data_IF_796830956096
#
_entry.id   IF_796830956096
#
_cell.length_a   1.000
_cell.length_b   1.000
_cell.length_c   1.000
_cell.angle_alpha   90.00
_cell.angle_beta   90.00
_cell.angle_gamma   90.00
#
_symmetry.space_group_name_H-M   'P 1'
#
loop_
_entity.id
_entity.type
_entity.pdbx_description
1 polymer ?
#
# COMPACT_ATOMS: atom_id res chain seq x y z
N UNK A 1 -1.35 16.86 -4.05
CA UNK A 1 -2.34 16.31 -3.32
C UNK A 1 -2.92 15.03 -3.30
N UNK A 2 -2.67 13.99 -2.53
CA UNK A 2 -2.69 12.65 -2.54
C UNK A 2 -3.57 12.11 -1.71
N UNK A 3 -4.67 11.28 -2.02
CA UNK A 3 -6.13 10.03 -1.51
C UNK A 3 -5.45 9.04 -1.54
N UNK A 4 -5.34 7.99 -0.47
CA UNK A 4 -5.26 6.84 0.26
C UNK A 4 -6.43 5.94 -0.14
N UNK A 5 -6.87 5.05 -0.39
CA UNK A 5 -7.53 4.04 0.44
C UNK A 5 -6.96 2.79 0.27
N UNK A 6 -7.10 2.30 1.48
CA UNK A 6 -7.38 0.26 1.66
C UNK A 6 -8.67 -0.12 1.93
N UNK A 7 -8.80 -1.03 1.73
CA UNK A 7 -9.78 -2.04 1.80
C UNK A 7 -10.25 -3.45 1.63
N UNK A 8 -10.60 -3.89 2.79
CA UNK A 8 -10.49 -5.46 2.46
C UNK A 8 -12.47 -5.76 2.41
N UNK A 9 -12.95 -6.68 0.78
CA UNK A 9 -13.86 -7.13 1.08
C UNK A 9 -14.13 -8.96 1.81
N UNK A 10 -15.28 -8.47 2.48
CA UNK A 10 -15.74 -9.27 3.47
C UNK A 10 -15.82 -10.76 2.90
N UNK A 11 -17.04 -10.54 1.51
CA UNK A 11 -17.05 -11.84 0.61
C UNK A 11 -16.01 -12.75 0.40
N UNK A 12 -14.77 -12.40 -0.38
CA UNK A 12 -13.70 -12.53 -0.97
C UNK A 12 -12.58 -12.79 -0.18
N UNK A 13 -12.69 -11.66 0.88
CA UNK A 13 -11.39 -11.94 1.97
C UNK A 13 -10.11 -11.19 0.81
N UNK A 14 -10.22 -10.72 -0.40
CA UNK A 14 -9.66 -9.55 -1.08
C UNK A 14 -9.10 -8.63 -0.48
N UNK A 15 -7.90 -7.76 -0.29
CA UNK A 15 -7.34 -6.29 -0.36
C UNK A 15 -7.14 -5.60 -1.12
N UNK A 16 -7.83 -4.46 -1.49
CA UNK A 16 -7.65 -3.75 -2.60
C UNK A 16 -7.09 -1.81 -1.86
N UNK A 17 -6.21 -1.56 -2.59
CA UNK A 17 -5.68 -0.21 -2.96
C UNK A 17 -6.47 0.82 -3.92
N UNK A 18 -6.63 1.85 -3.49
CA UNK A 18 -6.80 2.86 -4.48
C UNK A 18 -6.27 4.23 -4.24
N UNK A 19 -5.27 4.62 -5.06
CA UNK A 19 -4.35 5.65 -5.16
C UNK A 19 -5.16 7.05 -5.54
N UNK A 20 -5.49 8.48 -5.38
CA UNK A 20 -5.59 9.64 -6.19
C UNK A 20 -4.60 10.54 -6.05
N UNK A 21 -3.74 11.21 -7.10
CA UNK A 21 -3.33 11.74 -7.07
C UNK A 21 -2.73 12.84 -8.24
N UNK A 22 -2.12 13.97 -8.21
CA UNK A 22 -1.02 14.48 -9.70
C UNK A 22 -0.01 13.89 -10.03
N UNK A 23 0.75 12.77 -8.97
CA UNK A 23 2.03 12.39 -8.88
C UNK A 23 1.99 11.28 -10.48
N UNK A 24 3.01 10.90 -10.89
CA UNK A 24 2.84 9.95 -12.34
C UNK A 24 3.33 8.97 -12.11
N UNK A 25 2.58 7.73 -12.29
CA UNK A 25 3.26 6.56 -12.20
C UNK A 25 2.99 6.06 -10.03
N UNK A 26 2.47 6.36 -9.75
CA UNK A 26 2.59 6.33 -8.00
C UNK A 26 1.79 4.56 -8.41
N UNK A 27 1.24 3.89 -8.87
CA UNK A 27 0.80 2.93 -8.88
C UNK A 27 2.03 1.69 -8.96
N UNK A 28 2.80 2.05 -9.36
CA UNK A 28 4.16 1.27 -9.54
C UNK A 28 5.37 1.30 -8.95
N UNK A 29 4.97 2.53 -7.60
CA UNK A 29 6.24 2.27 -6.65
C UNK A 29 5.64 3.05 -5.30
N UNK A 30 4.13 3.45 -5.11
CA UNK A 30 3.50 3.68 -3.62
C UNK A 30 2.96 2.30 -3.17
N UNK A 31 2.12 1.55 -3.83
CA UNK A 31 1.33 0.54 -3.45
C UNK A 31 2.41 -1.01 -2.77
N UNK A 32 2.42 -1.29 -1.74
CA UNK A 32 3.28 -2.95 -1.43
C UNK A 32 2.09 -3.91 -0.90
N UNK A 33 2.44 -5.27 -1.42
CA UNK A 33 1.78 -6.05 -1.08
C UNK A 33 2.56 -7.27 -0.59
N UNK A 34 2.33 -7.56 0.75
CA UNK A 34 2.43 -8.50 1.55
C UNK A 34 1.49 -9.69 1.07
N UNK A 35 1.91 -10.96 0.24
CA UNK A 35 0.60 -12.15 0.03
C UNK A 35 0.31 -12.74 1.84
N UNK A 36 -0.64 -13.51 2.08
CA UNK A 36 -1.44 -13.42 2.95
C UNK A 36 -0.95 -12.74 4.18
N UNK A 37 -0.43 -11.42 4.31
CA UNK A 37 -0.46 -10.70 5.41
C UNK A 37 -1.04 -9.21 5.47
N UNK A 38 -0.76 -8.49 4.08
CA UNK A 38 -1.76 -7.26 4.06
C UNK A 38 -1.04 -6.82 2.97
N UNK A 39 -1.63 -5.27 2.84
CA UNK A 39 -1.23 -4.23 1.92
C UNK A 39 -1.45 -3.08 2.25
N UNK A 40 -0.33 -2.12 1.93
CA UNK A 40 0.52 -0.70 2.60
C UNK A 40 0.72 0.05 1.42
N UNK A 41 1.04 1.31 1.60
CA UNK A 41 1.20 2.24 1.18
C UNK A 41 2.15 3.71 1.61
N UNK A 42 3.25 4.09 0.99
CA UNK A 42 4.01 5.33 1.27
C UNK A 42 3.41 6.26 0.71
N UNK A 43 3.25 7.33 1.39
CA UNK A 43 2.79 8.93 1.06
C UNK A 43 3.03 9.93 1.50
N UNK A 44 2.37 10.98 0.94
CA UNK A 44 2.92 12.37 1.04
C UNK A 44 4.49 12.66 0.64
N UNK A 45 5.73 12.04 0.60
CA UNK A 45 6.81 11.77 -0.58
C UNK A 45 7.02 10.31 -0.57
N UNK A 46 7.05 10.13 -1.56
CA UNK A 46 7.04 8.93 -1.92
C UNK A 46 8.65 8.26 -1.72
N UNK A 47 8.72 7.06 -0.62
CA UNK A 47 10.13 6.89 -0.27
C UNK A 47 9.78 5.46 -0.27
N UNK A 48 10.18 4.36 -1.81
CA UNK A 48 10.29 3.09 -1.85
C UNK A 48 11.42 2.07 -0.58
N UNK A 49 12.13 2.94 -0.15
CA UNK A 49 12.84 2.30 0.76
C UNK A 49 11.99 1.69 2.29
N UNK A 50 10.77 2.66 2.46
CA UNK A 50 10.24 2.13 3.91
C UNK A 50 8.71 0.95 3.20
N UNK A 51 8.71 0.83 1.76
CA UNK A 51 7.92 -0.12 2.14
C UNK A 51 8.61 -1.27 2.28
N UNK A 52 9.35 -2.12 2.07
CA UNK A 52 9.79 -3.37 2.53
C UNK A 52 10.49 -3.56 4.28
N UNK A 53 10.80 -2.15 5.00
CA UNK A 53 10.58 -2.43 6.45
C UNK A 53 9.02 -2.61 6.71
N UNK A 54 7.96 -1.68 6.51
CA UNK A 54 6.66 -1.51 6.76
C UNK A 54 6.13 -3.16 6.34
N UNK A 55 6.35 -3.50 5.66
CA UNK A 55 6.33 -5.15 5.64
C UNK A 55 6.68 -6.40 6.19
N UNK A 56 8.13 -5.72 6.56
CA UNK A 56 8.95 -6.86 7.74
C UNK A 56 8.41 -6.36 9.26
N UNK A 57 7.83 -4.86 9.00
CA UNK A 57 7.23 -4.81 10.47
C UNK A 57 5.82 -6.19 10.55
N UNK A 58 4.84 -6.27 9.63
CA UNK A 58 3.61 -6.71 9.24
C UNK A 58 3.95 -7.72 9.33
N UNK A 59 4.85 -8.53 9.32
CA UNK A 59 5.56 -9.71 9.60
C UNK A 59 5.67 -10.43 10.48
N UNK A 60 6.30 -9.22 11.67
CA UNK A 60 6.35 -9.61 13.37
C UNK A 60 4.84 -9.47 14.07
N UNK A 61 4.07 -8.96 13.59
CA UNK A 61 2.60 -8.71 14.39
C UNK A 61 2.59 -7.47 15.13
#
# INVERSE_FOLDING_TARGET
MTYTVIAKCEESGCLGIAIATYSIAVGGYCPFFARDIGILSTQAFANPALGPLAVTSLKMG
#
